data_IF_267547829635
#
_entry.id   IF_267547829635
#
_cell.length_a   1.000
_cell.length_b   1.000
_cell.length_c   1.000
_cell.angle_alpha   90.00
_cell.angle_beta   90.00
_cell.angle_gamma   90.00
#
_symmetry.space_group_name_H-M   'P 1'
#
loop_
_entity.id
_entity.type
_entity.pdbx_description
1 polymer ?
#
# COMPACT_ATOMS: atom_id res chain seq x y z
N UNK A 1 17.93 11.49 8.86
CA UNK A 1 18.62 12.36 8.04
C UNK A 1 17.57 11.92 6.78
N UNK A 2 16.92 12.89 6.09
CA UNK A 2 16.52 12.59 4.44
C UNK A 2 17.22 12.85 3.50
N UNK A 3 17.75 11.84 2.96
CA UNK A 3 18.42 11.67 1.63
C UNK A 3 17.82 12.12 0.47
N UNK A 4 16.74 12.41 -0.08
CA UNK A 4 16.20 12.75 -0.89
C UNK A 4 14.63 13.14 -1.00
N UNK A 5 13.89 13.98 -1.92
CA UNK A 5 12.40 14.21 -2.17
C UNK A 5 12.33 13.80 -3.36
N UNK A 6 10.90 12.80 -3.19
CA UNK A 6 10.63 12.53 -4.52
C UNK A 6 9.14 13.64 -4.46
N UNK A 7 8.93 13.74 -5.87
CA UNK A 7 7.74 14.35 -6.66
C UNK A 7 6.70 13.79 -6.87
N UNK A 8 5.94 14.28 -5.78
CA UNK A 8 4.12 13.44 -6.48
C UNK A 8 3.46 13.64 -7.24
N UNK A 9 3.70 12.89 -8.46
CA UNK A 9 2.49 13.24 -9.59
C UNK A 9 1.45 12.84 -9.50
N UNK A 10 1.02 12.19 -8.80
CA UNK A 10 -0.61 11.67 -8.85
C UNK A 10 -0.98 10.72 -7.58
N UNK A 11 -1.89 10.70 -6.32
CA UNK A 11 -1.65 9.78 -5.40
C UNK A 11 -3.45 9.61 -5.14
N UNK A 12 -3.38 8.04 -4.54
CA UNK A 12 -5.22 7.90 -4.43
C UNK A 12 -4.90 7.23 -2.79
N UNK A 13 -5.74 7.62 -2.26
CA UNK A 13 -6.07 7.20 -0.52
C UNK A 13 -7.26 6.18 -0.65
N UNK A 14 -7.38 5.05 0.42
CA UNK A 14 -8.33 4.69 1.02
C UNK A 14 -8.54 4.50 2.35
N UNK A 15 -9.43 5.12 3.26
CA UNK A 15 -9.53 5.26 4.73
C UNK A 15 -10.66 4.14 4.78
N UNK A 16 -10.26 3.34 5.73
CA UNK A 16 -11.93 2.57 5.65
C UNK A 16 -11.83 2.53 7.38
N UNK A 17 -12.72 3.27 8.18
CA UNK A 17 -12.86 3.12 9.38
C UNK A 17 -13.48 1.87 10.00
N UNK A 18 -13.54 1.77 11.50
CA UNK A 18 -13.59 0.11 12.12
C UNK A 18 -15.02 0.30 12.51
N UNK A 19 -16.28 0.85 11.47
CA UNK A 19 -17.70 0.76 11.45
C UNK A 19 -17.77 0.00 9.96
N UNK A 20 -16.55 -0.01 9.13
CA UNK A 20 -16.50 -0.27 7.40
C UNK A 20 -17.01 0.53 6.72
N UNK A 21 -17.07 2.05 6.93
CA UNK A 21 -17.52 3.09 6.35
C UNK A 21 -16.14 3.87 5.58
N UNK A 22 -16.43 3.75 3.76
CA UNK A 22 -14.86 3.88 3.10
C UNK A 22 -15.21 5.46 2.82
N UNK A 23 -13.77 6.03 3.30
CA UNK A 23 -13.55 7.37 2.85
C UNK A 23 -12.84 7.18 1.25
N UNK A 24 -12.91 7.75 0.26
CA UNK A 24 -12.12 7.49 -1.59
C UNK A 24 -11.54 8.86 -1.53
N UNK A 25 -10.10 8.81 -1.79
CA UNK A 25 -9.26 10.25 -1.22
C UNK A 25 -8.68 10.48 -2.95
N UNK A 26 -8.23 11.91 -3.12
CA UNK A 26 -7.72 11.69 -4.56
C UNK A 26 -7.64 11.15 -5.44
N UNK A 27 -6.88 10.54 -6.75
CA UNK A 27 -7.11 9.85 -7.56
C UNK A 27 -7.50 8.17 -7.43
N UNK A 28 -7.83 7.56 -6.02
CA UNK A 28 -8.16 6.23 -5.85
C UNK A 28 -9.20 6.34 -6.20
N UNK A 29 -9.66 4.87 -7.17
CA UNK A 29 -10.44 4.24 -8.02
C UNK A 29 -12.01 3.96 -7.22
N UNK A 30 -13.00 4.05 -7.47
CA UNK A 30 -13.89 3.55 -7.10
C UNK A 30 -14.18 1.62 -7.58
N UNK A 31 -15.04 0.84 -6.27
CA UNK A 31 -14.90 -0.37 -6.69
C UNK A 31 -15.17 -0.78 -8.24
N UNK A 32 -15.98 0.28 -9.26
CA UNK A 32 -16.43 -0.36 -10.08
C UNK A 32 -15.02 -0.49 -11.38
N UNK A 33 -14.19 0.01 -10.87
CA UNK A 33 -12.92 0.37 -11.62
C UNK A 33 -12.27 -0.95 -11.89
N UNK A 34 -12.43 -1.93 -10.62
CA UNK A 34 -11.86 -3.53 -10.67
C UNK A 34 -13.36 -4.24 -11.71
N UNK A 35 -12.82 -4.66 -12.19
CA UNK A 35 -13.69 -5.92 -13.17
C UNK A 35 -14.07 -7.04 -12.11
N UNK A 36 -16.22 -7.14 -12.44
CA UNK A 36 -16.61 -7.57 -11.04
C UNK A 36 -16.38 -9.10 -11.04
N UNK A 37 -15.49 -9.96 -12.24
CA UNK A 37 -15.42 -11.04 -11.68
C UNK A 37 -14.09 -11.22 -11.09
N UNK A 38 -12.78 -10.54 -11.23
CA UNK A 38 -12.06 -10.49 -10.25
C UNK A 38 -12.55 -9.63 -8.65
N UNK A 39 -13.11 -8.69 -8.84
CA UNK A 39 -13.21 -8.08 -7.43
C UNK A 39 -13.84 -9.02 -6.41
N UNK A 40 -14.80 -10.16 -6.71
CA UNK A 40 -15.71 -11.12 -6.13
C UNK A 40 -14.86 -12.02 -5.48
N UNK A 41 -13.56 -12.24 -5.65
CA UNK A 41 -12.42 -12.65 -5.72
C UNK A 41 -11.14 -12.76 -4.89
N UNK A 42 -11.29 -10.72 -4.52
CA UNK A 42 -10.33 -10.28 -3.83
C UNK A 42 -10.98 -10.11 -2.42
N UNK A 43 -9.99 -10.35 -1.32
CA UNK A 43 -10.31 -10.00 0.11
C UNK A 43 -10.20 -8.42 -0.15
N UNK A 44 -10.89 -7.63 1.01
CA UNK A 44 -11.05 -6.17 1.39
C UNK A 44 -9.55 -5.76 1.31
N UNK A 45 -8.83 -6.45 1.86
CA UNK A 45 -7.50 -5.86 1.99
C UNK A 45 -6.69 -5.22 0.28
N UNK A 46 -6.64 -6.70 -0.21
CA UNK A 46 -6.31 -6.15 -1.44
C UNK A 46 -7.31 -5.75 -2.66
N UNK A 47 -8.36 -5.46 -2.42
CA UNK A 47 -9.13 -4.77 -3.31
C UNK A 47 -9.00 -2.82 -2.63
N UNK A 48 -8.64 -2.77 -1.65
CA UNK A 48 -8.49 -1.15 -1.25
C UNK A 48 -7.19 -1.00 -2.33
N UNK A 49 -6.23 -1.60 -1.84
CA UNK A 49 -5.22 -1.30 -2.13
C UNK A 49 -4.98 -1.44 -3.95
N UNK A 50 -5.43 -1.97 -4.14
CA UNK A 50 -5.91 -2.66 -5.97
C UNK A 50 -6.35 -0.87 -6.48
N UNK A 51 -7.19 -0.49 -5.58
CA UNK A 51 -8.24 0.79 -6.22
C UNK A 51 -7.32 1.92 -5.79
N UNK A 52 -6.81 2.14 -4.86
CA UNK A 52 -5.41 2.94 -4.73
C UNK A 52 -4.62 3.07 -6.10
N UNK A 53 -3.95 1.72 -6.59
CA UNK A 53 -3.34 1.43 -7.45
C UNK A 53 -4.17 1.62 -9.11
N UNK A 54 -4.47 1.54 -9.22
CA UNK A 54 -5.45 1.84 -10.42
C UNK A 54 -5.89 3.23 -10.47
N UNK A 55 -6.28 3.80 -9.57
CA UNK A 55 -6.50 5.14 -9.63
C UNK A 55 -5.03 6.38 -10.29
N UNK A 56 -4.26 5.74 -9.69
CA UNK A 56 -2.89 6.26 -10.59
C UNK A 56 -1.55 5.76 -11.73
N UNK A 57 -2.31 4.35 -11.92
CA UNK A 57 -1.80 3.82 -12.67
C UNK A 57 -1.58 4.67 -14.51
N UNK A 58 -0.40 4.30 -14.64
CA UNK A 58 0.18 4.37 -16.06
C UNK A 58 0.54 3.75 -16.55
N UNK A 59 0.79 3.46 -18.05
CA UNK A 59 0.95 2.62 -18.42
C UNK A 59 2.82 2.49 -18.24
N UNK A 60 3.47 1.19 -18.27
CA UNK A 60 5.05 1.31 -18.25
C UNK A 60 5.89 1.51 -16.92
N UNK A 61 4.74 1.95 -15.57
CA UNK A 61 4.89 2.71 -14.79
C UNK A 61 5.32 1.15 -13.54
N UNK A 62 6.81 1.28 -12.79
CA UNK A 62 6.31 0.10 -11.72
C UNK A 62 6.10 0.03 -10.77
N UNK A 63 5.67 -1.22 -9.69
CA UNK A 63 4.83 -0.81 -8.38
C UNK A 63 5.78 -0.92 -7.61
N UNK A 64 6.48 -0.37 -6.12
CA UNK A 64 6.82 -0.76 -5.56
C UNK A 64 5.90 -1.28 -4.08
N UNK A 65 5.08 -2.58 -3.64
CA UNK A 65 4.68 -2.45 -2.51
C UNK A 65 4.70 -2.62 -1.23
N UNK A 66 4.22 -1.96 -0.06
CA UNK A 66 4.74 -1.74 1.36
C UNK A 66 3.92 -1.94 2.08
N UNK A 67 4.51 -3.09 2.52
CA UNK A 67 3.07 -3.36 3.98
C UNK A 67 4.03 -4.00 5.04
N UNK A 68 3.49 -3.51 6.61
CA UNK A 68 3.99 -4.54 7.52
C UNK A 68 3.40 -6.27 7.49
N UNK A 69 2.69 -6.10 7.23
CA UNK A 69 1.87 -7.75 7.54
C UNK A 69 1.29 -8.28 6.09
N UNK A 70 0.81 -7.37 5.10
CA UNK A 70 0.22 -7.92 3.95
C UNK A 70 -1.52 -8.16 4.55
N UNK A 71 -1.76 -9.19 3.84
CA UNK A 71 -3.50 -9.17 4.08
C UNK A 71 -3.31 -10.74 5.49
N UNK A 72 -2.93 -9.87 6.62
CA UNK A 72 -2.61 -11.05 7.78
C UNK A 72 -4.11 -11.65 8.04
N UNK A 73 -5.32 -10.75 7.91
CA UNK A 73 -6.32 -11.39 7.71
C UNK A 73 -6.56 -12.82 7.17
N UNK A 74 -6.66 -12.39 5.59
CA UNK A 74 -6.79 -13.52 5.25
C UNK A 74 -6.00 -15.21 5.30
N UNK A 75 -4.72 -14.69 5.80
CA UNK A 75 -3.63 -15.82 6.15
C UNK A 75 -3.88 -16.03 7.45
N UNK A 76 -4.60 -15.60 8.58
CA UNK A 76 -5.41 -16.38 9.93
C UNK A 76 -6.10 -17.29 9.20
N UNK A 77 -7.30 -16.67 8.47
CA UNK A 77 -8.22 -17.78 8.13
C UNK A 77 -7.76 -18.71 7.31
N UNK A 78 -6.94 -18.87 6.57
CA UNK A 78 -6.38 -19.97 5.86
C UNK A 78 -5.78 -20.95 7.03
N UNK A 79 -5.14 -19.89 8.48
CA UNK A 79 -4.67 -21.43 9.47
C UNK A 79 -5.60 -21.99 10.34
N UNK A 80 -6.37 -20.81 10.50
CA UNK A 80 -8.17 -21.22 10.99
C UNK A 80 -8.33 -22.72 10.37
N UNK A 81 -8.72 -22.60 9.09
CA UNK A 81 -9.22 -23.68 8.36
C UNK A 81 -8.16 -25.21 7.95
N UNK A 82 -6.87 -24.81 7.91
CA UNK A 82 -5.83 -25.77 8.04
C UNK A 82 -6.33 -26.85 9.51
N UNK A 83 -6.04 -26.11 10.56
CA UNK A 83 -6.53 -26.60 11.67
C UNK A 83 -7.63 -27.57 12.12
N UNK A 84 -8.78 -26.69 11.16
CA UNK A 84 -10.18 -27.30 10.84
C UNK A 84 -10.29 -28.58 10.12
N UNK A 85 -9.02 -28.82 9.41
CA UNK A 85 -8.60 -29.93 8.09
C UNK A 85 -9.81 -29.39 7.31
N UNK A 86 -10.28 -28.30 7.07
CA UNK A 86 -11.10 -27.83 6.06
C UNK A 86 -10.65 -27.27 4.48
N UNK A 87 -11.65 -27.47 3.79
CA UNK A 87 -11.25 -27.10 2.45
C UNK A 87 -10.26 -25.40 2.37
N UNK A 88 -8.96 -25.00 2.16
CA UNK A 88 -8.78 -23.86 1.35
C UNK A 88 -9.30 -23.37 0.17
N UNK A 89 -9.57 -22.14 0.30
CA UNK A 89 -9.74 -21.76 -0.76
C UNK A 89 -8.47 -20.66 -1.99
N UNK A 90 -8.45 -21.87 -3.11
CA UNK A 90 -7.47 -21.36 -3.96
C UNK A 90 -7.00 -19.68 -4.11
N UNK A 91 -8.35 -19.01 -4.04
CA UNK A 91 -7.95 -17.71 -4.43
C UNK A 91 -7.80 -17.04 -2.99
N UNK A 92 -8.30 -17.53 -1.62
CA UNK A 92 -7.82 -16.86 -0.35
C UNK A 92 -6.13 -16.98 -0.26
N UNK A 93 -5.46 -18.06 -0.98
CA UNK A 93 -3.81 -18.56 -0.71
C UNK A 93 -3.09 -17.86 -2.02
N UNK A 94 -4.18 -17.83 -3.05
CA UNK A 94 -3.14 -16.88 -3.85
C UNK A 94 -3.08 -15.02 -3.18
N UNK A 95 -4.12 -14.85 -2.71
CA UNK A 95 -4.37 -13.38 -1.69
C UNK A 95 -3.60 -12.86 -0.79
N UNK A 96 -2.77 -14.26 -0.09
CA UNK A 96 -2.56 -13.81 1.26
C UNK A 96 -1.28 -14.02 1.27
N UNK A 97 -0.22 -14.21 -0.04
CA UNK A 97 1.22 -13.86 0.10
C UNK A 97 1.21 -12.31 -0.12
N UNK A 98 2.60 -11.97 0.37
CA UNK A 98 2.98 -10.70 0.70
C UNK A 98 2.78 -9.45 -0.93
N UNK A 99 3.42 -10.22 -1.85
CA UNK A 99 3.29 -9.53 -3.10
C UNK A 99 1.61 -9.96 -3.60
N UNK A 100 0.91 -10.07 -3.31
CA UNK A 100 -0.31 -10.44 -4.06
C UNK A 100 -1.38 -9.34 -4.94
N UNK A 101 -1.10 -8.22 -3.52
CA UNK A 101 -1.75 -6.62 -3.89
C UNK A 101 -1.08 -6.26 -5.71
N UNK A 102 -0.08 -5.95 -5.59
CA UNK A 102 0.36 -6.11 -6.92
C UNK A 102 0.36 -6.39 -8.06
N UNK A 103 0.62 -8.00 -8.20
CA UNK A 103 0.01 -8.62 -8.99
C UNK A 103 -1.34 -8.64 -9.42
N UNK A 104 -2.24 -8.63 -8.53
CA UNK A 104 -3.35 -8.39 -8.67
C UNK A 104 -3.85 -6.91 -9.49
N UNK A 105 -3.21 -5.48 -8.73
CA UNK A 105 -3.18 -4.31 -9.69
C UNK A 105 -2.62 -4.79 -11.44
N UNK A 106 -2.06 -5.56 -11.37
CA UNK A 106 -1.35 -5.52 -13.07
C UNK A 106 -1.97 -5.97 -13.65
N UNK A 107 -3.23 -7.30 -13.05
CA UNK A 107 -4.21 -8.15 -13.84
C UNK A 107 -5.39 -7.29 -13.69
N UNK A 108 -5.62 -6.17 -13.51
CA UNK A 108 -6.17 -4.87 -13.34
C UNK A 108 -6.34 -3.94 -14.68
N UNK A 109 -5.28 -3.32 -14.77
CA UNK A 109 -4.61 -2.33 -15.34
C UNK A 109 -4.10 -3.24 -16.89
N UNK A 110 -3.94 -4.59 -17.22
CA UNK A 110 -3.93 -5.12 -18.26
C UNK A 110 -2.36 -5.09 -18.54
N UNK A 111 -1.73 -4.84 -17.92
CA UNK A 111 0.14 -4.70 -18.21
C UNK A 111 0.63 -5.62 -17.20
N UNK A 112 1.69 -6.04 -17.96
CA UNK A 112 3.01 -7.30 -17.39
C UNK A 112 3.68 -5.57 -16.85
N UNK A 113 3.86 -5.22 -15.40
CA UNK A 113 4.66 -3.71 -14.95
C UNK A 113 5.42 -4.85 -13.84
N UNK A 114 6.92 -4.57 -13.90
CA UNK A 114 7.78 -4.70 -12.71
C UNK A 114 7.03 -4.63 -11.32
N UNK A 115 7.30 -5.40 -10.49
CA UNK A 115 6.78 -4.75 -9.16
C UNK A 115 7.47 -6.28 -8.10
N UNK A 116 7.70 -4.59 -7.20
CA UNK A 116 8.67 -5.78 -5.45
C UNK A 116 7.66 -5.29 -4.62
N UNK A 117 8.30 -6.23 -3.58
CA UNK A 117 7.13 -5.63 -2.02
C UNK A 117 8.37 -6.21 -1.04
N UNK A 118 7.95 -4.87 -0.11
CA UNK A 118 8.85 -4.58 1.00
C UNK A 118 7.92 -5.16 2.05
N UNK A 119 8.57 -5.01 3.36
CA UNK A 119 8.33 -5.52 4.64
C UNK A 119 9.70 -4.72 5.74
N UNK A 120 9.18 -3.76 6.55
CA UNK A 120 10.26 -2.90 6.95
C UNK A 120 9.52 -2.56 8.67
N UNK A 121 8.75 -3.69 9.42
CA UNK A 121 7.62 -3.15 10.62
C UNK A 121 7.15 -2.15 9.70
N UNK A 122 6.87 -0.88 11.19
CA UNK A 122 6.62 0.17 11.20
C UNK A 122 6.44 1.22 9.99
N UNK A 123 8.45 0.86 9.69
CA UNK A 123 9.18 1.70 8.54
C UNK A 123 8.52 1.29 6.94
N UNK A 124 7.91 0.39 6.93
CA UNK A 124 7.43 -0.69 5.21
C UNK A 124 7.19 0.56 4.76
N UNK A 125 6.46 1.99 4.71
CA UNK A 125 5.91 2.92 4.13
C UNK A 125 7.36 3.59 3.44
N UNK A 126 8.13 4.23 4.81
CA UNK A 126 9.66 4.63 4.22
C UNK A 126 10.46 3.75 3.31
N UNK A 127 10.33 2.32 3.63
CA UNK A 127 11.16 1.58 2.62
C UNK A 127 10.75 1.47 1.04
N UNK A 128 9.61 1.28 1.58
CA UNK A 128 9.01 1.36 0.20
C UNK A 128 8.96 2.76 -1.06
N UNK A 129 9.57 3.68 -0.15
CA UNK A 129 9.78 5.04 -0.79
C UNK A 129 11.27 5.20 -0.68
N UNK A 130 12.05 4.38 -0.20
CA UNK A 130 13.52 4.62 -0.59
C UNK A 130 13.39 3.54 -1.72
N UNK A 131 12.45 2.33 -1.45
CA UNK A 131 13.11 1.45 -3.21
C UNK A 131 12.77 2.32 -4.12
N UNK A 132 11.55 3.20 -4.16
CA UNK A 132 10.98 4.30 -5.40
C UNK A 132 12.43 4.35 -6.20
N UNK A 133 12.84 5.34 -4.80
CA UNK A 133 14.14 6.23 -5.18
C UNK A 133 15.00 5.67 -5.65
N UNK A 134 15.28 4.65 -5.18
CA UNK A 134 16.59 3.18 -5.78
C UNK A 134 16.56 3.14 -7.35
N UNK A 135 14.94 2.57 -7.54
CA UNK A 135 14.47 2.53 -9.04
C UNK A 135 14.57 3.90 -9.56
N UNK A 136 14.57 4.88 -9.21
CA UNK A 136 14.11 6.40 -10.38
C UNK A 136 15.66 6.84 -10.25
N UNK A 137 16.71 6.85 -9.33
CA UNK A 137 18.13 7.40 -9.27
C UNK A 137 18.79 6.42 -10.37
N UNK A 138 18.33 5.52 -10.25
CA UNK A 138 19.12 4.27 -11.09
C UNK A 138 19.02 4.54 -12.44
N UNK A 139 18.14 5.74 -12.84
CA UNK A 139 17.41 5.71 -14.01
C UNK A 139 16.69 4.43 -14.61
N UNK A 140 16.69 3.19 -14.18
CA UNK A 140 15.88 1.90 -14.59
C UNK A 140 14.04 2.36 -14.75
N UNK A 141 13.82 3.03 -13.73
CA UNK A 141 12.58 3.87 -13.99
C UNK A 141 12.51 5.19 -13.93
N UNK A 142 11.54 5.81 -15.22
CA UNK A 142 10.91 7.41 -14.81
C UNK A 142 10.01 7.89 -13.67
N UNK A 143 8.80 7.10 -13.54
CA UNK A 143 8.29 6.73 -12.37
C UNK A 143 7.88 5.57 -11.81
N UNK A 144 7.81 5.38 -10.78
CA UNK A 144 7.35 4.53 -10.14
C UNK A 144 5.85 4.84 -8.80
N UNK A 145 5.21 4.06 -9.11
CA UNK A 145 3.87 3.33 -7.68
C UNK A 145 4.47 3.01 -6.64
N UNK A 146 4.30 3.93 -5.71
CA UNK A 146 4.38 3.47 -4.08
C UNK A 146 3.09 2.73 -3.42
N UNK A 147 2.48 1.63 -3.55
CA UNK A 147 1.56 0.98 -3.39
C UNK A 147 1.95 0.22 -1.36
N UNK A 148 0.85 1.36 -0.02
CA UNK A 148 1.23 0.85 1.12
C UNK A 148 -0.01 0.51 1.33
N UNK A 149 -0.52 -0.58 2.10
CA UNK A 149 -1.71 -0.71 2.66
C UNK A 149 -1.52 -1.46 3.91
N UNK A 150 -2.29 -1.57 5.09
CA UNK A 150 -2.13 -1.58 6.10
C UNK A 150 -3.35 -1.83 6.84
N UNK A 151 -4.38 -2.33 8.10
CA UNK A 151 -5.10 -2.69 8.77
C UNK A 151 -4.82 -3.50 9.68
N UNK A 152 -5.49 -3.19 11.47
CA UNK A 152 -5.66 -3.96 12.41
C UNK A 152 -5.06 -5.21 11.94
N UNK A 153 -4.40 -5.68 13.50
CA UNK A 153 -4.43 -7.27 13.80
C UNK A 153 -5.70 -7.71 14.11
N UNK A 154 -5.67 -8.83 13.34
CA UNK A 154 -7.17 -9.29 13.21
C UNK A 154 -7.23 -10.89 14.40
N UNK A 155 -8.40 -10.85 14.92
CA UNK A 155 -8.20 -12.15 16.30
C UNK A 155 -7.83 -12.08 17.02
N UNK A 156 -6.84 -13.21 17.45
CA UNK A 156 -5.44 -13.74 18.49
C UNK A 156 -4.25 -12.40 18.33
N UNK A 157 -4.46 -12.12 16.92
CA UNK A 157 -3.45 -10.98 17.04
C UNK A 157 -3.41 -9.41 17.00
N UNK A 158 -4.74 -9.19 17.69
CA UNK A 158 -5.03 -7.94 18.29
C UNK A 158 -4.23 -7.65 19.44
N UNK A 159 -3.92 -8.02 19.93
CA UNK A 159 -2.72 -7.83 21.13
C UNK A 159 -1.39 -7.62 20.53
N UNK A 160 -1.26 -7.55 19.59
CA UNK A 160 0.21 -6.76 18.55
C UNK A 160 -0.07 -5.87 17.96
N UNK A 161 -1.01 -5.26 17.81
CA UNK A 161 -1.54 -4.22 16.78
C UNK A 161 -0.98 -2.72 17.85
N UNK A 162 0.26 -2.00 17.23
CA UNK A 162 0.56 -1.16 18.05
C UNK A 162 0.13 0.36 18.21
N UNK A 163 -1.34 -0.05 16.76
CA UNK A 163 -1.47 1.29 16.26
C UNK A 163 -3.83 0.57 16.23
N UNK A 164 -3.97 0.52 17.70
CA UNK A 164 -4.94 0.02 17.62
C UNK A 164 -6.82 0.92 16.86
N UNK A 165 -6.15 1.79 17.74
CA UNK A 165 -7.25 3.18 17.28
C UNK A 165 -7.05 3.55 15.38
N UNK A 166 -6.20 3.25 14.98
CA UNK A 166 -6.02 3.79 13.63
C UNK A 166 -6.81 2.75 12.84
N UNK A 167 -7.44 3.48 11.63
CA UNK A 167 -8.06 2.78 10.70
C UNK A 167 -7.71 2.04 9.50
N UNK A 168 -8.04 1.06 8.95
CA UNK A 168 -7.43 0.59 7.88
C UNK A 168 -6.89 2.08 6.73
N UNK A 169 -5.42 1.92 6.04
CA UNK A 169 -5.28 2.49 5.05
C UNK A 169 -4.58 1.67 3.67
N UNK A 170 -4.95 2.41 2.91
CA UNK A 170 -4.46 1.65 1.28
C UNK A 170 -4.31 3.74 1.13
N UNK A 171 -2.53 3.40 0.63
CA UNK A 171 -2.31 4.42 -0.31
C UNK A 171 -1.60 4.39 -1.44
N UNK A 172 -1.83 4.84 -3.09
CA UNK A 172 -0.61 4.93 -3.52
C UNK A 172 -0.45 6.02 -3.77
N UNK A 173 0.84 6.28 -4.53
CA UNK A 173 1.77 7.67 -4.65
C UNK A 173 2.48 7.69 -6.03
N UNK A 174 2.15 7.85 -7.23
CA UNK A 174 2.90 7.87 -8.19
C UNK A 174 3.77 8.82 -8.07
N UNK A 175 5.26 8.86 -8.65
CA UNK A 175 6.57 9.46 -8.13
C UNK A 175 7.44 9.84 -9.10
N UNK A 176 8.37 10.71 -9.15
CA UNK A 176 9.29 10.61 -10.04
C UNK A 176 10.48 11.73 -9.34
N UNK A 177 11.61 11.64 -9.71
CA UNK A 177 12.91 12.48 -9.03
C UNK A 177 12.33 13.76 -9.24
N UNK A 178 12.76 14.37 -8.41
CA UNK A 178 13.10 16.09 -8.48
C UNK A 178 11.53 16.47 -7.47
N UNK A 179 10.98 17.56 -7.19
CA UNK A 179 10.07 18.24 -6.76
C UNK A 179 10.04 19.99 -6.09
N UNK A 180 9.42 20.63 -6.30
CA UNK A 180 9.41 21.60 -6.16
C UNK A 180 8.41 22.41 -4.69
N UNK A 181 8.91 22.88 -4.08
CA UNK A 181 8.21 22.95 -2.15
C UNK A 181 8.56 21.87 -1.42
N UNK A 182 7.91 22.43 0.05
CA UNK A 182 8.43 21.69 1.28
C UNK A 182 7.81 20.00 0.87
N UNK A 183 8.65 18.99 1.28
CA UNK A 183 8.14 17.81 1.02
C UNK A 183 7.62 17.42 2.22
N UNK A 184 6.42 16.44 2.38
CA UNK A 184 6.05 16.05 3.78
C UNK A 184 6.87 14.93 4.30
N UNK A 185 7.20 14.82 5.47
CA UNK A 185 7.98 13.86 6.04
C UNK A 185 7.21 12.44 6.25
N UNK A 186 7.56 11.14 6.33
CA UNK A 186 6.85 9.82 6.04
C UNK A 186 6.76 9.83 7.71
N UNK A 187 5.73 9.85 8.32
CA UNK A 187 5.85 9.14 9.82
C UNK A 187 5.72 7.70 9.46
N UNK A 188 5.48 6.58 10.56
CA UNK A 188 5.60 5.20 11.11
C UNK A 188 3.94 4.56 10.65
N UNK A 189 3.83 3.46 10.16
CA UNK A 189 2.80 2.36 10.14
C UNK A 189 1.78 3.26 9.49
N UNK A 190 0.47 3.18 9.84
CA UNK A 190 -0.93 3.49 9.77
C UNK A 190 -1.24 5.19 9.95
N UNK A 191 -0.80 5.63 10.78
CA UNK A 191 -0.78 6.90 11.87
C UNK A 191 0.03 7.76 10.94
N UNK A 192 0.99 7.31 10.68
CA UNK A 192 2.14 8.32 9.65
C UNK A 192 0.95 8.00 7.81
N UNK A 193 1.29 7.18 7.59
CA UNK A 193 0.14 6.82 6.03
C UNK A 193 -0.82 8.00 6.06
N UNK A 194 -1.28 7.91 7.19
CA UNK A 194 -2.95 8.90 7.26
C UNK A 194 -2.39 10.38 7.45
N UNK A 195 -1.38 10.77 8.36
CA UNK A 195 -0.98 11.95 7.98
C UNK A 195 -0.03 12.58 6.67
N UNK A 196 0.29 11.56 6.61
CA UNK A 196 0.47 11.96 5.10
C UNK A 196 -0.56 12.00 3.50
N UNK A 197 -1.97 11.55 3.69
CA UNK A 197 -2.72 11.18 3.25
C UNK A 197 -3.13 12.84 3.65
N UNK A 198 -2.98 13.80 4.63
CA UNK A 198 -3.65 14.51 4.92
C UNK A 198 -2.63 15.53 4.54
N UNK A 199 -1.63 15.62 4.33
CA UNK A 199 -0.79 16.70 3.85
C UNK A 199 -0.63 16.70 1.99
N UNK A 200 -1.05 15.71 1.87
CA UNK A 200 -0.95 15.45 0.51
C UNK A 200 -2.73 16.00 -0.09
N UNK A 201 -3.80 16.00 0.57
CA UNK A 201 -5.01 16.76 0.62
C UNK A 201 -5.18 18.08 0.82
N UNK A 202 -4.08 18.48 1.51
CA UNK A 202 -3.85 19.73 1.36
C UNK A 202 -3.06 20.46 0.78
N UNK A 203 -2.03 19.85 -0.29
CA UNK A 203 -1.47 20.24 -1.42
C UNK A 203 -0.18 20.03 -1.40
N UNK A 204 0.28 19.66 -0.05
CA UNK A 204 1.51 19.41 -0.91
C UNK A 204 1.98 17.65 -1.80
N UNK A 205 2.98 18.31 -2.92
CA UNK A 205 3.66 18.21 -4.14
C UNK A 205 4.74 17.03 -3.98
N UNK A 206 5.08 17.13 -2.76
CA UNK A 206 6.85 16.13 -2.65
C UNK A 206 6.68 15.70 -1.18
N UNK A 207 6.90 14.23 -1.31
CA UNK A 207 7.38 13.27 0.27
C UNK A 207 8.88 12.89 -0.20
N UNK A 208 9.39 13.39 1.54
CA UNK A 208 10.89 13.04 1.72
C UNK A 208 11.21 11.75 1.88
N UNK A 209 12.15 11.31 1.43
CA UNK A 209 12.99 9.50 1.54
C UNK A 209 13.88 9.98 3.14
N UNK A 210 13.39 8.81 3.50
CA UNK A 210 14.59 8.94 5.11
C UNK A 210 14.94 7.41 4.97
N UNK A 211 16.60 7.40 5.42
CA UNK A 211 17.81 5.90 5.19
C UNK A 211 17.10 5.25 6.48
N UNK A 212 16.63 6.31 7.64
CA UNK A 212 16.58 6.05 8.84
C UNK A 212 15.56 4.94 9.53
N UNK A 213 15.89 3.66 9.19
CA UNK A 213 14.38 2.60 9.14
C UNK A 213 14.62 2.12 10.53
N UNK A 214 15.66 2.04 11.28
CA UNK A 214 15.64 1.51 12.70
C UNK A 214 14.12 1.66 13.78
N UNK A 215 13.46 1.06 14.32
CA UNK A 215 12.70 0.95 15.15
C UNK A 215 13.03 1.55 16.39
N UNK A 216 12.31 2.64 16.77
CA UNK A 216 12.48 3.26 18.47
C UNK A 216 12.19 1.72 19.11
N UNK A 217 13.03 1.92 19.84
CA UNK A 217 13.50 0.58 20.64
C UNK A 217 12.35 0.45 21.66
#
# INVERSE_FOLDING_TARGET
MGIADLAVLDWGGLVIDAAGSESVLGGAAGANAVPMGLRRRMPKFSLAAVRCAVGVAVPGCELVFASRYGDVTTALSLSEAIVAADLLSPSAFSACVHNAAPGLTAQVVGEKSSHTAVAAGDASLAAGLLEAWLRLSSGEARQVIVLFAEQAMPGVYAEFDHEPAAPFVALALRLSLGGSGPAASVGRGRTGALALIEALGAGVAAVGVTADMRTAA
#
